data_IF_892898363374
#
_entry.id   IF_892898363374
#
_cell.length_a   1.000
_cell.length_b   1.000
_cell.length_c   1.000
_cell.angle_alpha   90.00
_cell.angle_beta   90.00
_cell.angle_gamma   90.00
#
_symmetry.space_group_name_H-M   'P 1'
#
loop_
_entity.id
_entity.type
_entity.pdbx_description
1 polymer ?
#
# COMPACT_ATOMS: atom_id res chain seq x y z
N UNK A 1 6.33 -9.27 -4.32
CA UNK A 1 5.12 -7.92 -3.74
C UNK A 1 3.98 -7.83 -3.66
N UNK A 2 3.26 -7.41 -2.33
CA UNK A 2 2.28 -7.69 -2.35
C UNK A 2 1.79 -6.60 -1.23
N UNK A 3 0.51 -6.31 -1.45
CA UNK A 3 -0.04 -5.47 -0.45
C UNK A 3 -1.29 -6.11 0.80
N UNK A 4 -0.98 -5.24 1.87
CA UNK A 4 -1.62 -5.68 2.90
C UNK A 4 -3.18 -4.89 3.49
N UNK A 5 -3.70 -5.20 4.17
CA UNK A 5 -5.08 -4.21 4.73
C UNK A 5 -5.68 -4.42 5.31
N UNK A 6 -5.62 -3.94 6.43
CA UNK A 6 -6.62 -3.80 7.74
C UNK A 6 -7.93 -2.52 7.42
N UNK A 7 -9.23 -3.85 7.16
CA UNK A 7 -10.48 -3.03 6.96
C UNK A 7 -10.73 -1.97 8.29
N UNK A 8 -10.51 -2.92 9.22
CA UNK A 8 -10.51 -1.72 10.70
C UNK A 8 -9.38 -1.36 11.38
N UNK A 9 -8.27 -0.82 10.57
CA UNK A 9 -7.01 0.01 10.73
C UNK A 9 -6.30 -0.58 11.56
N UNK A 10 -5.05 -0.36 11.48
CA UNK A 10 -4.05 -0.91 12.38
C UNK A 10 -2.99 0.49 12.87
N UNK A 11 -2.10 -0.27 14.37
CA UNK A 11 -1.39 1.05 14.60
C UNK A 11 -2.34 2.30 14.94
N UNK A 12 -2.14 3.73 14.71
CA UNK A 12 -2.57 5.23 14.80
C UNK A 12 -4.07 5.14 14.43
N UNK A 13 -4.46 4.25 13.40
CA UNK A 13 -5.74 4.43 12.75
C UNK A 13 -6.63 3.02 12.91
N UNK A 14 -6.37 2.60 14.05
CA UNK A 14 -6.97 1.00 14.59
C UNK A 14 -8.09 2.06 14.89
N UNK A 15 -9.41 1.42 14.45
CA UNK A 15 -10.86 1.06 15.02
C UNK A 15 -10.99 3.16 13.98
N UNK A 16 -10.55 3.44 13.23
CA UNK A 16 -10.86 5.01 13.03
C UNK A 16 -10.85 4.95 11.61
N UNK A 17 -9.74 4.83 10.68
CA UNK A 17 -9.41 4.41 9.17
C UNK A 17 -9.16 3.06 8.68
N UNK A 18 -9.11 2.90 7.70
CA UNK A 18 -8.18 1.58 6.64
C UNK A 18 -7.07 2.02 6.77
N UNK A 19 -6.33 1.16 7.34
CA UNK A 19 -4.93 1.16 7.24
C UNK A 19 -4.43 0.26 6.08
N UNK A 20 -3.53 0.49 4.76
CA UNK A 20 -2.49 0.40 3.51
C UNK A 20 -1.32 -0.07 3.81
N UNK A 21 -0.79 -1.01 3.45
CA UNK A 21 0.67 -1.36 3.38
C UNK A 21 1.13 -1.82 2.38
N UNK A 22 2.28 -1.43 1.92
CA UNK A 22 3.11 -2.31 0.85
C UNK A 22 4.08 -3.30 1.54
N UNK A 23 4.00 -4.13 0.88
CA UNK A 23 4.73 -5.74 1.10
C UNK A 23 6.00 -6.14 0.24
N UNK A 24 7.09 -5.92 0.94
CA UNK A 24 8.37 -6.20 -0.18
C UNK A 24 8.49 -7.89 0.39
N UNK A 25 8.44 -9.27 -0.60
CA UNK A 25 8.47 -10.82 -0.37
C UNK A 25 9.36 -11.18 -1.27
N UNK A 26 10.19 -12.39 -0.63
CA UNK A 26 10.79 -12.77 -1.32
C UNK A 26 10.55 -13.17 -2.96
N UNK A 27 11.57 -12.79 -3.65
CA UNK A 27 11.39 -13.39 -4.84
C UNK A 27 12.86 -14.20 -5.51
N UNK A 28 12.39 -15.10 -6.50
CA UNK A 28 13.14 -16.17 -7.24
C UNK A 28 14.33 -15.52 -7.85
N UNK A 29 14.57 -14.18 -8.13
CA UNK A 29 15.47 -13.60 -8.74
C UNK A 29 15.81 -12.52 -8.18
N UNK A 30 15.48 -12.16 -6.85
CA UNK A 30 16.30 -11.16 -5.63
C UNK A 30 17.85 -11.33 -5.46
N UNK A 31 18.33 -12.12 -6.18
CA UNK A 31 19.88 -11.96 -6.14
C UNK A 31 20.82 -11.39 -7.11
N UNK A 32 19.59 -10.88 -8.30
CA UNK A 32 20.10 -10.07 -9.84
C UNK A 32 19.32 -8.48 -9.37
N UNK A 33 18.46 -8.38 -8.77
CA UNK A 33 17.96 -6.87 -8.09
C UNK A 33 18.95 -6.19 -7.12
N UNK A 34 18.81 -4.55 -7.61
CA UNK A 34 19.35 -4.19 -6.71
C UNK A 34 18.69 -4.06 -5.43
N UNK A 35 19.34 -3.33 -4.25
CA UNK A 35 19.06 -3.06 -2.99
C UNK A 35 19.53 -1.82 -2.15
N UNK A 36 18.78 -1.46 -1.46
CA UNK A 36 17.72 -1.84 -0.73
C UNK A 36 16.81 -1.66 -1.76
N UNK A 37 15.18 -1.67 -1.95
CA UNK A 37 14.05 -1.47 -2.93
C UNK A 37 14.19 0.06 -2.68
N UNK A 38 13.68 0.92 -3.63
CA UNK A 38 14.23 2.50 -4.44
C UNK A 38 12.96 2.74 -4.95
N UNK A 39 11.82 1.93 -5.52
CA UNK A 39 11.21 2.22 -6.43
C UNK A 39 9.97 3.30 -5.40
N UNK A 40 9.16 4.56 -6.43
CA UNK A 40 8.09 5.02 -5.60
C UNK A 40 6.96 3.91 -5.57
N UNK A 41 6.81 4.04 -4.57
CA UNK A 41 5.15 3.30 -4.52
C UNK A 41 3.63 3.85 -4.20
N UNK A 42 3.17 4.22 -4.80
CA UNK A 42 1.44 5.08 -4.69
C UNK A 42 0.22 3.87 -4.48
N UNK A 43 -0.06 3.89 -3.51
CA UNK A 43 -1.19 3.54 -2.40
C UNK A 43 -2.59 4.22 -3.47
N UNK A 44 -3.64 3.47 -3.25
CA UNK A 44 -4.64 3.85 -3.74
C UNK A 44 -5.89 3.20 -3.50
N UNK A 45 -7.16 4.05 -3.11
CA UNK A 45 -8.28 2.98 -3.20
C UNK A 45 -9.31 3.67 -4.10
N UNK A 46 -9.81 2.79 -4.80
CA UNK A 46 -10.51 3.40 -6.17
C UNK A 46 -12.17 4.05 -6.16
N UNK A 47 -12.15 4.95 -6.40
CA UNK A 47 -13.66 5.98 -6.06
C UNK A 47 -13.90 5.02 -7.51
N UNK A 48 -15.28 4.22 -7.35
CA UNK A 48 -16.32 3.45 -7.74
C UNK A 48 -17.35 4.23 -8.68
N UNK A 49 -17.96 5.67 -8.05
CA UNK A 49 -18.31 6.88 -8.86
C UNK A 49 -17.89 7.18 -10.46
N UNK A 50 -18.86 7.72 -10.95
CA UNK A 50 -18.80 8.35 -12.18
C UNK A 50 -17.47 9.92 -12.42
N UNK A 51 -17.18 10.03 -10.90
CA UNK A 51 -15.81 10.89 -10.26
C UNK A 51 -14.68 10.93 -11.16
N UNK A 52 -14.81 9.35 -10.61
CA UNK A 52 -13.50 8.59 -10.54
C UNK A 52 -12.24 9.18 -9.41
N UNK A 53 -12.98 9.59 -8.20
CA UNK A 53 -11.41 10.65 -7.48
C UNK A 53 -11.26 9.58 -6.70
N UNK A 54 -9.85 9.14 -6.90
CA UNK A 54 -9.33 8.12 -6.41
C UNK A 54 -8.45 8.56 -5.35
N UNK A 55 -8.83 8.08 -4.05
CA UNK A 55 -7.58 8.20 -3.11
C UNK A 55 -6.72 7.54 -3.07
N UNK A 56 -5.13 8.20 -3.05
CA UNK A 56 -3.67 8.07 -3.41
C UNK A 56 -3.18 8.46 -2.38
N UNK A 57 -2.39 8.16 -1.64
CA UNK A 57 -1.28 8.24 -1.23
C UNK A 57 0.40 7.65 -1.67
N UNK A 58 1.42 8.34 -1.85
CA UNK A 58 3.03 7.97 -2.49
C UNK A 58 3.57 8.38 -1.52
N UNK A 59 4.92 6.99 -1.42
CA UNK A 59 5.69 7.39 -0.76
C UNK A 59 7.51 6.90 -1.52
N UNK A 60 8.53 8.15 -1.02
CA UNK A 60 9.79 6.71 -1.64
C UNK A 60 9.97 5.84 -0.74
N UNK A 61 10.94 5.05 -0.83
CA UNK A 61 11.54 3.67 0.15
C UNK A 61 12.39 4.42 1.31
N UNK A 62 12.47 4.92 2.42
CA UNK A 62 13.86 4.55 3.16
C UNK A 62 14.76 3.82 2.66
N UNK A 63 15.58 4.16 2.55
CA UNK A 63 17.10 2.92 2.62
C UNK A 63 17.16 2.35 3.94
N UNK A 64 17.22 3.20 4.51
CA UNK A 64 17.19 2.88 6.20
C UNK A 64 16.35 1.76 6.62
N UNK A 65 15.16 2.06 6.16
CA UNK A 65 13.92 0.73 7.02
C UNK A 65 13.99 -0.86 6.47
N UNK A 66 14.13 -1.45 7.38
CA UNK A 66 14.06 -2.60 7.33
C UNK A 66 12.86 -3.13 6.21
N UNK A 67 12.05 -2.61 6.32
CA UNK A 67 10.82 -2.75 5.11
C UNK A 67 11.50 -3.04 3.49
N UNK A 68 12.49 -2.49 3.36
CA UNK A 68 12.69 -2.02 1.99
C UNK A 68 14.16 -2.66 1.76
N UNK A 69 14.87 -3.60 2.82
CA UNK A 69 16.36 -4.28 2.84
C UNK A 69 15.65 -5.63 1.95
N UNK A 70 16.89 -6.14 1.45
CA UNK A 70 16.97 -7.28 1.17
C UNK A 70 16.10 -8.84 1.64
N UNK A 71 15.02 -9.05 1.31
CA UNK A 71 14.24 -10.11 2.30
C UNK A 71 15.09 -11.32 2.69
N UNK A 72 15.11 -11.86 3.80
CA UNK A 72 15.32 -12.74 4.84
C UNK A 72 14.05 -13.75 4.61
N UNK A 73 13.27 -13.50 4.50
CA UNK A 73 12.27 -14.43 4.72
C UNK A 73 11.00 -14.29 4.07
N UNK A 74 10.41 -14.60 3.90
CA UNK A 74 8.93 -14.86 2.71
C UNK A 74 8.63 -13.52 2.87
N UNK A 75 8.39 -12.80 3.48
CA UNK A 75 7.87 -11.20 3.47
C UNK A 75 8.60 -10.06 4.84
N UNK A 76 8.77 -9.13 4.15
CA UNK A 76 9.42 -8.06 4.72
C UNK A 76 8.05 -7.17 5.70
N UNK A 77 8.99 -6.97 6.65
CA UNK A 77 7.86 -5.64 7.81
C UNK A 77 7.05 -4.66 6.47
N UNK A 78 5.61 -4.93 6.39
CA UNK A 78 4.93 -4.12 5.73
C UNK A 78 5.20 -2.50 6.11
N UNK A 79 4.99 -1.63 5.06
CA UNK A 79 5.04 0.14 5.13
C UNK A 79 4.02 0.27 4.49
N UNK A 80 3.62 1.56 4.75
CA UNK A 80 2.54 2.22 4.27
C UNK A 80 1.55 3.28 5.11
N UNK A 81 0.46 3.10 4.79
CA UNK A 81 0.00 4.82 5.60
C UNK A 81 -1.31 3.76 6.76
N UNK A 82 -1.13 4.07 8.15
CA UNK A 82 -1.95 3.69 8.89
C UNK A 82 -3.05 4.36 8.82
N UNK A 83 -3.38 5.91 8.53
CA UNK A 83 -4.52 6.44 8.43
C UNK A 83 -4.78 6.98 7.31
N UNK A 84 -4.87 5.57 6.25
CA UNK A 84 -4.85 6.04 4.89
C UNK A 84 -6.16 6.32 4.34
N UNK A 85 -7.30 6.33 4.82
CA UNK A 85 -8.45 6.74 4.75
C UNK A 85 -9.47 6.76 5.59
N UNK A 86 -10.09 7.43 6.24
CA UNK A 86 -10.95 7.68 7.65
C UNK A 86 -12.57 6.35 6.90
N UNK A 87 -12.39 5.85 7.84
CA UNK A 87 -13.71 5.21 7.58
C UNK A 87 -15.10 5.73 7.38
N UNK A 88 -14.92 6.86 8.20
CA UNK A 88 -16.67 7.82 7.60
C UNK A 88 -16.31 8.37 6.38
N UNK A 89 -15.16 8.43 5.73
CA UNK A 89 -15.20 8.63 4.13
C UNK A 89 -15.14 7.94 3.42
N UNK A 90 -14.81 6.35 3.45
CA UNK A 90 -14.94 5.38 2.91
C UNK A 90 -16.66 4.44 2.64
N UNK A 91 -17.11 4.91 3.89
CA UNK A 91 -18.55 4.29 4.00
C UNK A 91 -19.47 5.39 3.46
N UNK A 92 -19.43 6.65 3.26
CA UNK A 92 -20.33 7.55 3.20
C UNK A 92 -19.68 8.31 1.44
N UNK A 93 -18.96 7.53 1.25
CA UNK A 93 -18.17 8.20 -0.42
C UNK A 93 -19.06 6.90 -1.12
N UNK A 94 -18.46 7.32 -2.37
CA UNK A 94 -18.62 6.37 -3.74
C UNK A 94 -17.85 4.88 -3.84
N UNK A 95 -16.73 4.59 -2.43
CA UNK A 95 -15.69 3.76 -2.84
C UNK A 95 -16.14 2.53 -2.46
N UNK A 96 -17.11 1.96 -1.66
CA UNK A 96 -18.03 0.43 -1.69
C UNK A 96 -19.12 0.73 -2.81
N UNK A 97 -19.28 -0.42 -3.44
CA UNK A 97 -20.09 -0.66 -4.39
C UNK A 97 -20.16 -2.50 -4.58
N UNK A 98 -21.47 -2.54 -4.40
CA UNK A 98 -21.85 -4.39 -4.50
C UNK A 98 -21.01 -5.08 -3.21
N UNK A 99 -21.12 -4.51 -1.87
CA UNK A 99 -20.03 -4.49 -0.63
C UNK A 99 -18.61 -4.76 -1.56
N UNK A 100 -18.35 -4.22 -2.57
CA UNK A 100 -16.82 -4.50 -2.63
C UNK A 100 -16.23 -2.92 -2.89
N UNK A 101 -14.92 -2.96 -2.61
CA UNK A 101 -13.79 -1.90 -2.79
C UNK A 101 -12.66 -2.43 -4.12
N UNK A 102 -12.25 -1.72 -4.42
CA UNK A 102 -11.24 -1.74 -5.29
C UNK A 102 -9.62 -1.23 -4.66
N UNK A 103 -8.63 -1.65 -4.79
CA UNK A 103 -7.19 -1.12 -4.50
C UNK A 103 -6.68 -1.51 -5.65
N UNK A 104 -5.41 -0.48 -5.49
CA UNK A 104 -4.64 -0.34 -6.58
C UNK A 104 -2.92 0.23 -6.22
N UNK A 105 -2.49 -0.16 -6.35
CA UNK A 105 -1.16 -0.37 -6.20
C UNK A 105 0.02 -0.41 -7.18
N UNK A 106 0.46 1.05 -7.30
CA UNK A 106 1.78 1.36 -8.74
C UNK A 106 2.93 1.60 -7.94
N UNK A 107 4.26 0.53 -8.70
CA UNK A 107 5.37 0.38 -8.47
C UNK A 107 6.19 1.55 -9.81
N UNK A 108 6.88 2.27 -9.65
CA UNK A 108 7.53 3.26 -10.56
C UNK A 108 8.18 2.29 -10.58
N UNK A 109 8.81 2.02 -12.54
CA UNK A 109 9.53 1.18 -12.82
C UNK A 109 10.35 1.68 -13.86
N UNK A 110 10.14 2.95 -14.05
CA UNK A 110 10.52 3.88 -15.55
C UNK A 110 12.17 4.27 -15.38
N UNK A 111 12.91 4.02 -14.39
CA UNK A 111 14.29 3.81 -14.03
C UNK A 111 15.09 2.66 -13.82
N UNK A 112 14.45 1.76 -13.96
CA UNK A 112 14.70 0.10 -14.24
C UNK A 112 15.68 -0.02 -15.53
#
# INVERSE_FOLDING_TARGET
>A
MCARVYLNGDGMGKGTHLSLFFVLMRGEYDALLPWPFKQKVTLMLMDQGPSRRHLRDAFKPDPNSSSFKKPTGEMNIASGCPVFVAQTVLANGTYIKDDTIFIKVIVDTSDL
#
